data_IF_869958298416
#
_entry.id   IF_869958298416
#
_cell.length_a   1.000
_cell.length_b   1.000
_cell.length_c   1.000
_cell.angle_alpha   90.00
_cell.angle_beta   90.00
_cell.angle_gamma   90.00
#
_symmetry.space_group_name_H-M   'P 1'
#
loop_
_entity.id
_entity.type
_entity.pdbx_description
1 polymer ?
#
# COMPACT_ATOMS: atom_id res chain seq x y z
N UNK A 1 9.98 26.90 14.13
CA UNK A 1 8.78 25.73 14.35
C UNK A 1 9.23 24.97 13.46
N UNK A 2 8.63 23.52 14.13
CA UNK A 2 8.72 22.65 12.97
C UNK A 2 7.92 22.45 12.17
N UNK A 3 8.23 22.42 10.96
CA UNK A 3 7.19 22.08 9.89
C UNK A 3 6.19 20.94 10.10
N UNK A 4 4.79 20.98 9.64
CA UNK A 4 4.01 20.04 9.83
C UNK A 4 3.69 19.95 8.47
N UNK A 5 3.09 18.95 8.01
CA UNK A 5 2.45 18.21 6.85
C UNK A 5 1.39 19.25 6.55
N UNK A 6 0.51 19.52 7.28
CA UNK A 6 -0.67 19.97 7.12
C UNK A 6 -0.12 21.64 6.58
N UNK A 7 0.59 22.39 7.45
CA UNK A 7 1.12 23.28 6.67
C UNK A 7 1.80 23.04 5.28
N UNK A 8 2.46 22.09 4.71
CA UNK A 8 2.96 22.29 3.81
C UNK A 8 1.92 22.47 2.69
N UNK A 9 1.33 21.18 2.95
CA UNK A 9 -0.16 21.30 2.82
C UNK A 9 -1.34 22.66 2.28
N UNK A 10 -1.33 23.24 3.17
CA UNK A 10 -1.72 24.50 2.98
C UNK A 10 -0.90 25.64 2.02
N UNK A 11 0.22 25.44 2.20
CA UNK A 11 0.88 26.39 1.54
C UNK A 11 1.25 26.35 -0.13
N UNK A 12 1.05 25.10 -0.83
CA UNK A 12 0.51 24.88 -2.00
C UNK A 12 -1.29 24.66 -2.16
N UNK A 13 -1.71 25.78 -2.74
CA UNK A 13 -3.08 25.50 -3.01
C UNK A 13 -3.71 24.64 -4.02
N UNK A 14 -2.60 24.06 -4.66
CA UNK A 14 -2.74 23.01 -5.87
C UNK A 14 -1.93 21.89 -5.73
N UNK A 15 -1.69 21.59 -4.47
CA UNK A 15 -0.61 20.49 -4.03
C UNK A 15 -0.49 19.33 -5.30
N UNK A 16 -0.29 20.02 -6.33
CA UNK A 16 0.34 19.09 -7.79
C UNK A 16 1.74 19.10 -7.53
N UNK A 17 2.22 18.51 -7.97
CA UNK A 17 3.75 17.75 -8.04
C UNK A 17 4.75 18.42 -6.93
N UNK A 18 3.83 18.26 -6.01
CA UNK A 18 4.84 18.38 -4.36
C UNK A 18 5.72 17.41 -3.94
N UNK A 19 7.19 17.96 -3.87
CA UNK A 19 8.31 17.29 -3.04
C UNK A 19 8.36 17.60 -1.80
N UNK A 20 8.39 16.29 -1.17
CA UNK A 20 8.75 16.30 0.12
C UNK A 20 10.09 15.46 0.68
N UNK A 21 11.25 15.80 0.88
CA UNK A 21 12.25 14.88 0.83
C UNK A 21 12.69 15.17 2.57
N UNK A 22 13.16 13.95 3.11
CA UNK A 22 14.49 13.97 4.79
C UNK A 22 13.28 14.81 5.75
N UNK A 23 11.60 14.06 5.75
CA UNK A 23 11.20 14.62 6.77
C UNK A 23 10.76 13.78 7.43
N UNK A 24 10.46 14.27 9.01
CA UNK A 24 9.63 13.12 9.62
C UNK A 24 8.46 14.67 10.29
N UNK A 25 7.14 13.32 9.78
CA UNK A 25 5.91 14.00 10.46
C UNK A 25 5.19 12.97 11.29
N UNK A 26 4.88 13.70 13.06
CA UNK A 26 4.59 12.63 13.72
C UNK A 26 3.09 13.26 14.34
N UNK A 27 2.38 12.18 14.75
CA UNK A 27 0.87 12.84 15.12
C UNK A 27 0.14 14.12 14.27
N UNK A 28 0.36 13.72 13.06
CA UNK A 28 -0.58 14.70 12.33
C UNK A 28 -1.56 13.88 11.61
N UNK A 29 -3.02 14.74 11.43
CA UNK A 29 -4.12 14.37 11.20
C UNK A 29 -4.25 15.28 9.76
N UNK A 30 -4.72 14.26 8.73
CA UNK A 30 -4.34 15.09 7.68
C UNK A 30 -6.14 14.38 7.14
N UNK A 31 -6.88 15.55 6.69
CA UNK A 31 -8.17 15.20 6.40
C UNK A 31 -9.08 15.78 5.47
N UNK A 32 -9.32 15.29 4.37
CA UNK A 32 -10.11 16.20 3.35
C UNK A 32 -9.39 16.55 2.55
N UNK A 33 -7.69 16.23 1.71
CA UNK A 33 -6.49 16.53 0.99
C UNK A 33 -6.69 15.35 0.21
N UNK A 34 -5.75 16.44 -1.24
CA UNK A 34 -5.99 16.00 -2.68
C UNK A 34 -4.14 16.34 -2.70
N UNK A 35 -3.60 15.64 -2.71
CA UNK A 35 -2.07 15.53 -3.39
C UNK A 35 -1.92 14.92 -4.45
N UNK A 36 -1.67 15.26 -5.83
CA UNK A 36 -1.35 15.10 -7.09
C UNK A 36 0.21 14.55 -7.58
N UNK A 37 0.62 14.23 -8.03
CA UNK A 37 1.90 13.96 -8.77
C UNK A 37 3.21 14.20 -8.00
N UNK A 38 2.61 14.32 -6.75
CA UNK A 38 4.01 14.21 -5.93
C UNK A 38 5.10 13.49 -5.50
N UNK A 39 6.07 13.54 -5.48
CA UNK A 39 7.30 13.28 -4.72
C UNK A 39 7.78 13.16 -3.35
N UNK A 40 7.92 11.85 -2.44
CA UNK A 40 7.84 11.76 -0.97
C UNK A 40 8.92 10.77 -0.60
N UNK A 41 10.04 11.55 -0.33
CA UNK A 41 11.39 10.68 -0.17
C UNK A 41 11.64 10.75 0.75
N UNK A 42 12.55 9.73 1.18
CA UNK A 42 12.64 9.58 2.61
C UNK A 42 11.75 9.94 3.52
N UNK A 43 11.03 10.07 3.74
CA UNK A 43 9.80 10.65 4.54
C UNK A 43 9.30 9.71 5.77
N UNK A 44 9.66 10.02 7.43
CA UNK A 44 9.05 8.92 7.95
C UNK A 44 7.73 9.41 8.56
N UNK A 45 6.65 8.95 8.20
CA UNK A 45 5.42 9.02 8.98
C UNK A 45 5.36 8.28 10.56
N UNK A 46 4.93 8.67 11.40
CA UNK A 46 4.77 8.13 12.89
C UNK A 46 3.32 8.66 13.39
N UNK A 47 2.42 7.55 13.78
CA UNK A 47 1.32 8.10 14.57
C UNK A 47 0.44 9.09 13.58
N UNK A 48 0.21 8.77 12.43
CA UNK A 48 -0.35 9.79 11.59
C UNK A 48 -1.62 8.86 11.12
N UNK A 49 -2.56 9.98 10.81
CA UNK A 49 -3.51 9.56 10.56
C UNK A 49 -4.18 10.44 9.18
N UNK A 50 -4.58 9.46 8.13
CA UNK A 50 -4.85 10.30 6.39
C UNK A 50 -6.32 9.47 6.18
N UNK A 51 -7.65 10.53 6.33
CA UNK A 51 -9.01 10.20 6.25
C UNK A 51 -9.42 10.85 5.33
N UNK A 52 -9.82 10.43 4.20
CA UNK A 52 -10.81 10.76 2.56
C UNK A 52 -9.44 11.79 2.41
N UNK A 53 -8.10 11.11 1.77
CA UNK A 53 -7.13 12.02 1.64
C UNK A 53 -6.71 11.30 0.00
N UNK A 54 -6.83 12.19 -0.97
CA UNK A 54 -6.22 11.29 -2.04
C UNK A 54 -5.36 11.24 -2.67
N UNK A 55 -4.47 10.00 -2.85
CA UNK A 55 -3.10 10.61 -3.22
C UNK A 55 -2.55 9.72 -4.49
N UNK A 56 -3.84 10.31 -5.64
CA UNK A 56 -3.80 10.13 -6.91
C UNK A 56 -2.21 10.68 -7.79
N UNK A 57 -1.54 9.16 -8.05
CA UNK A 57 -0.28 8.99 -8.71
C UNK A 57 0.96 10.09 -8.49
N UNK A 58 0.84 9.71 -6.74
CA UNK A 58 2.33 10.11 -6.04
C UNK A 58 3.27 8.75 -6.12
N UNK A 59 4.64 9.23 -5.82
CA UNK A 59 5.73 8.27 -5.99
C UNK A 59 6.23 8.77 -4.44
N UNK A 60 6.12 7.78 -3.87
CA UNK A 60 6.32 7.37 -2.72
C UNK A 60 8.00 6.39 -2.62
N UNK A 61 8.76 7.17 -2.01
CA UNK A 61 10.36 6.83 -2.73
C UNK A 61 10.81 6.29 -1.02
N UNK A 62 11.81 5.45 0.07
CA UNK A 62 12.52 4.96 0.45
C UNK A 62 11.82 5.53 1.89
N UNK A 63 10.25 5.47 1.93
CA UNK A 63 9.89 6.25 3.31
C UNK A 63 9.17 4.90 4.19
N UNK A 64 8.72 5.54 5.39
CA UNK A 64 7.93 5.08 6.42
C UNK A 64 6.40 5.39 6.70
N UNK A 65 5.92 4.86 7.11
CA UNK A 65 5.04 4.52 7.44
C UNK A 65 4.58 3.48 9.33
N UNK A 66 4.63 4.07 9.92
CA UNK A 66 4.98 3.31 11.28
C UNK A 66 3.18 4.04 12.51
N UNK A 67 2.73 3.05 12.58
CA UNK A 67 1.70 3.19 13.69
C UNK A 67 0.25 4.24 12.64
N UNK A 68 0.85 4.68 11.44
CA UNK A 68 -0.12 5.03 10.39
C UNK A 68 -1.71 4.70 10.24
N UNK A 69 -2.90 5.38 9.87
CA UNK A 69 -3.89 4.74 9.67
C UNK A 69 -4.06 5.62 8.44
N UNK A 70 -4.95 4.68 7.37
CA UNK A 70 -5.51 5.41 6.33
C UNK A 70 -6.69 4.96 6.61
N UNK A 71 -7.54 5.91 5.88
CA UNK A 71 -9.31 5.30 5.78
C UNK A 71 -9.78 6.27 5.12
N UNK A 72 -10.65 5.44 3.90
CA UNK A 72 -10.99 6.46 2.51
C UNK A 72 -9.81 7.10 1.96
N UNK A 73 -9.07 6.47 1.49
CA UNK A 73 -7.91 7.26 1.03
C UNK A 73 -7.85 6.18 -0.32
N UNK A 74 -7.28 7.22 -1.49
CA UNK A 74 -7.20 6.58 -2.51
C UNK A 74 -5.60 7.22 -3.27
N UNK A 75 -5.31 5.59 -3.06
CA UNK A 75 -3.41 5.43 -4.04
C UNK A 75 -3.93 5.49 -5.22
N UNK A 76 -4.60 5.19 -6.04
CA UNK A 76 -4.89 5.69 -7.72
C UNK A 76 -3.42 5.64 -8.10
N UNK A 77 -2.57 5.00 -8.98
CA UNK A 77 -1.68 4.57 -9.83
C UNK A 77 -0.09 5.77 -8.96
N UNK A 78 -0.62 5.43 -7.76
CA UNK A 78 0.70 5.78 -6.88
C UNK A 78 1.81 4.27 -6.80
N UNK A 79 2.67 5.04 -6.56
CA UNK A 79 4.02 4.00 -6.63
C UNK A 79 4.64 4.03 -5.06
N UNK A 80 5.24 2.74 -4.86
CA UNK A 80 5.51 2.82 -3.19
C UNK A 80 7.05 1.71 -3.35
N UNK A 81 7.73 2.42 -3.71
CA UNK A 81 9.32 1.86 -3.93
C UNK A 81 10.75 1.89 -2.56
N UNK A 82 10.60 0.86 -2.25
CA UNK A 82 11.35 0.65 -0.61
C UNK A 82 10.81 1.24 0.25
N UNK A 83 9.31 1.19 0.73
CA UNK A 83 9.02 1.31 1.69
C UNK A 83 8.46 0.37 2.44
N UNK A 84 8.25 1.17 3.64
CA UNK A 84 7.54 0.47 4.68
C UNK A 84 6.65 0.35 5.70
N UNK A 85 5.56 -0.23 5.51
CA UNK A 85 3.90 0.19 6.75
C UNK A 85 4.54 -0.84 8.01
N UNK A 86 4.29 -0.24 8.94
CA UNK A 86 4.43 -0.93 10.18
C UNK A 86 3.65 -0.71 11.47
N UNK A 87 2.94 -1.34 11.70
CA UNK A 87 1.69 -1.24 12.58
C UNK A 87 0.47 -0.78 11.75
N UNK A 88 0.05 -0.75 10.29
CA UNK A 88 -0.61 0.33 10.15
C UNK A 88 -1.77 -0.33 9.81
N UNK A 89 -3.08 0.83 9.62
CA UNK A 89 -3.84 0.09 9.32
C UNK A 89 -4.39 1.00 8.10
N UNK A 90 -5.21 0.12 7.31
CA UNK A 90 -5.30 0.44 5.77
C UNK A 90 -7.46 0.31 5.44
N UNK A 91 -8.20 1.13 5.98
CA UNK A 91 -9.47 0.36 5.58
C UNK A 91 -10.12 1.09 4.83
N UNK A 92 -11.32 0.64 4.06
CA UNK A 92 -11.94 1.29 3.15
C UNK A 92 -10.93 1.85 2.18
N UNK A 93 -9.91 1.92 1.29
CA UNK A 93 -9.42 2.28 0.48
C UNK A 93 -8.88 1.93 -0.77
N UNK A 94 -8.50 2.85 -2.13
CA UNK A 94 -8.21 1.84 -2.74
C UNK A 94 -6.97 1.98 -3.40
N UNK A 95 -6.42 1.26 -3.75
CA UNK A 95 -5.00 1.38 -4.62
C UNK A 95 -5.09 0.78 -5.58
N UNK A 96 -6.07 1.12 -6.30
CA UNK A 96 -6.32 0.76 -8.13
C UNK A 96 -5.17 1.19 -8.72
N UNK A 97 -4.25 0.08 -9.79
CA UNK A 97 -3.59 0.10 -10.29
C UNK A 97 -1.92 0.81 -10.07
N UNK A 98 -2.01 0.48 -8.48
CA UNK A 98 -0.74 1.08 -7.88
C UNK A 98 0.77 0.28 -7.88
N UNK A 99 1.18 0.52 -7.84
CA UNK A 99 2.88 -0.22 -8.02
C UNK A 99 3.75 -0.34 -6.50
N UNK A 100 3.62 -1.28 -5.78
CA UNK A 100 4.56 -1.37 -4.76
C UNK A 100 6.10 -2.57 -4.96
N UNK A 101 6.64 -1.54 -5.24
CA UNK A 101 8.20 -2.40 -5.21
C UNK A 101 8.85 -2.38 -3.72
N UNK A 102 9.83 -3.85 -4.01
CA UNK A 102 10.55 -3.75 -2.76
C UNK A 102 9.93 -3.71 -1.19
N UNK A 103 8.68 -3.44 -1.04
CA UNK A 103 7.89 -3.00 -0.13
C UNK A 103 7.82 -3.54 1.25
N UNK A 104 7.71 -3.17 2.72
CA UNK A 104 7.43 -4.35 2.90
C UNK A 104 6.09 -3.71 4.18
N UNK A 105 5.37 -4.71 4.17
CA UNK A 105 3.80 -4.68 5.15
C UNK A 105 4.14 -5.40 6.00
N UNK A 106 4.32 -4.84 7.57
CA UNK A 106 4.62 -5.79 8.98
C UNK A 106 3.65 -5.39 10.20
N UNK A 107 3.27 -6.38 10.66
CA UNK A 107 2.12 -5.87 11.34
C UNK A 107 1.20 -5.52 11.45
N UNK A 108 0.43 -5.18 9.99
CA UNK A 108 -0.27 -4.20 9.16
C UNK A 108 -1.85 -4.93 8.97
N UNK A 109 -3.09 -4.27 9.47
CA UNK A 109 -3.87 -4.38 8.68
C UNK A 109 -4.67 -4.27 7.77
N UNK A 110 -5.21 -4.88 6.28
CA UNK A 110 -6.34 -4.34 5.41
C UNK A 110 -7.25 -4.67 5.35
N UNK A 111 -8.13 -3.85 5.53
CA UNK A 111 -9.59 -4.57 5.62
C UNK A 111 -10.59 -3.44 4.54
N UNK A 112 -11.58 -4.21 3.49
CA UNK A 112 -12.48 -3.50 2.62
C UNK A 112 -11.34 -2.79 1.54
N UNK A 113 -9.99 -3.10 1.21
CA UNK A 113 -9.08 -2.70 0.14
C UNK A 113 -9.21 -3.18 -1.58
N UNK A 114 -9.25 -2.52 -2.29
CA UNK A 114 -9.41 -2.49 -3.82
C UNK A 114 -7.89 -2.45 -3.78
N UNK A 115 -7.10 -3.41 -4.54
CA UNK A 115 -6.26 -3.63 -5.19
C UNK A 115 -5.90 -3.89 -6.70
N UNK A 116 -7.10 -3.52 -6.67
CA UNK A 116 -7.28 -4.28 -8.47
C UNK A 116 -6.57 -3.42 -9.94
N UNK A 117 -5.81 -4.61 -10.64
CA UNK A 117 -4.57 -3.77 -11.48
C UNK A 117 -3.33 -3.35 -10.84
N UNK A 118 -3.25 -3.79 -9.70
CA UNK A 118 -2.10 -3.12 -8.94
C UNK A 118 -0.91 -4.44 -9.06
N UNK A 119 0.58 -4.04 -8.81
CA UNK A 119 1.47 -4.74 -8.98
C UNK A 119 2.35 -5.21 -7.95
N UNK A 120 2.77 -5.96 -7.57
CA UNK A 120 3.54 -6.09 -5.82
C UNK A 120 4.58 -7.32 -6.84
N UNK A 121 5.98 -6.72 -6.84
CA UNK A 121 6.97 -6.70 -6.74
C UNK A 121 8.29 -7.27 -5.69
N UNK A 122 8.61 -8.36 -5.72
CA UNK A 122 9.77 -8.45 -4.17
C UNK A 122 9.52 -7.88 -2.97
N UNK A 123 8.04 -7.66 -2.80
CA UNK A 123 7.17 -6.98 -1.39
C UNK A 123 7.36 -8.47 -0.13
N UNK A 124 7.37 -8.02 0.66
CA UNK A 124 6.96 -8.64 2.09
C UNK A 124 6.02 -8.47 2.67
N UNK A 125 5.23 -9.74 3.13
CA UNK A 125 3.83 -9.78 4.32
C UNK A 125 4.70 -10.48 5.65
N UNK A 126 4.81 -9.96 6.14
CA UNK A 126 4.68 -10.21 7.76
C UNK A 126 3.46 -9.84 8.77
N UNK A 127 3.22 -10.97 9.28
CA UNK A 127 2.43 -10.68 10.15
C UNK A 127 1.45 -9.77 9.94
N UNK A 128 0.32 -10.10 7.96
CA UNK A 128 -0.54 -9.41 7.71
C UNK A 128 -1.92 -10.35 8.18
N UNK A 129 -2.91 -8.96 8.29
CA UNK A 129 -3.97 -9.32 8.23
C UNK A 129 -4.74 -8.71 6.89
N UNK A 130 -5.44 -9.57 5.77
CA UNK A 130 -6.08 -9.34 4.92
C UNK A 130 -7.81 -9.97 4.82
N UNK A 131 -8.56 -8.68 4.94
CA UNK A 131 -9.98 -9.10 5.14
C UNK A 131 -10.84 -8.15 4.07
N UNK A 132 -11.59 -8.50 3.43
CA UNK A 132 -12.48 -8.56 2.03
C UNK A 132 -11.38 -7.59 0.96
N UNK A 133 -10.14 -8.11 0.71
CA UNK A 133 -9.55 -7.50 -0.58
C UNK A 133 -9.67 -7.50 -1.41
N UNK A 134 -10.18 -7.11 -2.78
CA UNK A 134 -9.56 -7.09 -3.89
C UNK A 134 -8.77 -7.21 -4.51
N UNK A 135 -8.33 -8.40 -5.27
CA UNK A 135 -7.26 -8.56 -6.35
C UNK A 135 -7.53 -8.55 -8.22
N UNK A 136 -8.66 -8.27 -8.30
CA UNK A 136 -9.14 -8.17 -9.72
C UNK A 136 -7.84 -7.90 -10.62
N UNK A 137 -7.42 -8.81 -11.75
CA UNK A 137 -5.90 -8.39 -12.22
C UNK A 137 -5.06 -7.80 -11.98
N UNK A 138 -4.38 -8.33 -10.45
CA UNK A 138 -3.35 -7.65 -9.85
C UNK A 138 -2.37 -8.70 -9.92
N UNK A 139 -1.27 -8.37 -10.23
CA UNK A 139 0.14 -9.15 -10.35
C UNK A 139 0.67 -9.23 -9.45
N UNK A 140 1.44 -10.32 -9.09
CA UNK A 140 2.58 -10.39 -7.84
C UNK A 140 3.69 -11.02 -8.30
N UNK A 141 4.95 -10.57 -8.45
CA UNK A 141 6.13 -11.25 -8.18
C UNK A 141 7.12 -11.55 -7.41
N UNK A 142 7.91 -12.52 -6.83
CA UNK A 142 8.80 -12.29 -6.07
C UNK A 142 8.12 -11.97 -4.08
N UNK A 143 7.26 -12.19 -3.45
CA UNK A 143 6.54 -12.44 -2.77
C UNK A 143 6.95 -13.40 -1.72
N UNK A 144 7.67 -12.82 -0.41
CA UNK A 144 7.33 -13.23 0.91
C UNK A 144 6.44 -13.19 1.79
N UNK A 145 6.11 -14.21 2.23
CA UNK A 145 5.00 -13.87 3.32
C UNK A 145 5.88 -14.92 4.41
N UNK A 146 5.63 -14.68 5.90
CA UNK A 146 5.30 -14.82 7.31
C UNK A 146 4.19 -14.73 8.13
N UNK A 147 3.47 -15.39 8.61
CA UNK A 147 2.19 -15.52 9.42
C UNK A 147 1.24 -15.04 8.75
N UNK A 148 1.07 -14.49 7.85
CA UNK A 148 -0.12 -13.63 6.76
C UNK A 148 -1.39 -14.58 7.17
N UNK A 149 -2.40 -13.57 7.68
CA UNK A 149 -3.59 -14.23 7.05
C UNK A 149 -4.41 -13.71 6.36
N UNK A 150 -5.77 -14.78 5.42
CA UNK A 150 -6.33 -13.97 4.64
C UNK A 150 -7.70 -14.52 4.80
N UNK A 151 -8.88 -13.18 4.42
CA UNK A 151 -10.38 -13.90 4.95
C UNK A 151 -11.17 -13.29 3.60
N UNK A 152 -12.10 -13.25 2.97
CA UNK A 152 -13.33 -13.05 2.34
C UNK A 152 -12.09 -12.02 1.30
N UNK A 153 -11.61 -12.91 0.75
CA UNK A 153 -10.49 -12.50 -0.82
C UNK A 153 -11.66 -12.49 -1.64
N UNK A 154 -11.58 -11.42 -2.41
CA UNK A 154 -12.32 -11.27 -4.26
C UNK A 154 -11.52 -11.29 -5.01
N UNK A 155 -12.07 -12.62 -5.93
CA UNK A 155 -10.93 -12.73 -7.61
C UNK A 155 -12.01 -12.73 -8.74
N UNK A 156 -11.95 -12.37 -9.62
CA UNK A 156 -12.40 -12.25 -10.60
C UNK A 156 -12.07 -13.16 -11.54
N UNK A 157 -12.71 -14.02 -12.14
CA UNK A 157 -12.59 -15.16 -13.46
C UNK A 157 -12.26 -15.23 -14.42
N UNK A 158 -12.73 -13.37 -14.79
CA UNK A 158 -12.40 -12.88 -16.40
C UNK A 158 -10.98 -12.58 -16.05
N UNK A 159 -10.75 -11.67 -14.94
CA UNK A 159 -9.59 -11.06 -14.76
C UNK A 159 -8.67 -11.57 -13.08
N UNK A 160 -8.09 -12.80 -13.79
CA UNK A 160 -7.95 -13.36 -12.37
C UNK A 160 -6.41 -12.81 -12.12
N UNK A 161 -6.21 -12.72 -10.68
CA UNK A 161 -5.17 -12.49 -9.98
C UNK A 161 -3.86 -13.23 -10.55
N UNK A 162 -2.32 -12.84 -10.86
CA UNK A 162 -1.94 -13.68 -11.39
C UNK A 162 0.03 -13.52 -10.89
N UNK A 163 0.55 -14.43 -10.25
CA UNK A 163 1.53 -14.79 -9.48
C UNK A 163 2.96 -15.10 -10.46
N UNK A 164 4.10 -14.38 -10.53
CA UNK A 164 4.83 -14.92 -11.36
C UNK A 164 5.93 -15.69 -10.35
N UNK A 165 6.13 -16.90 -10.65
CA UNK A 165 7.49 -18.21 -9.81
C UNK A 165 8.00 -18.81 -11.16
N UNK A 166 9.04 -19.05 -10.90
CA UNK A 166 10.20 -19.81 -11.94
C UNK A 166 9.81 -19.87 -13.70
N UNK A 167 9.94 -18.02 -13.97
CA UNK A 167 9.42 -18.08 -15.32
C UNK A 167 7.72 -18.43 -16.04
N UNK A 168 6.96 -18.92 -14.83
CA UNK A 168 5.79 -19.19 -15.35
C UNK A 168 4.34 -18.01 -14.43
N UNK A 169 3.48 -17.83 -15.18
CA UNK A 169 2.74 -17.11 -14.94
C UNK A 169 1.56 -17.81 -13.77
N UNK A 170 1.04 -18.20 -12.91
CA UNK A 170 -0.23 -18.88 -12.00
C UNK A 170 -0.99 -17.63 -11.61
N UNK A 171 -2.26 -18.42 -12.38
CA UNK A 171 -3.18 -17.98 -12.17
C UNK A 171 -3.76 -17.74 -10.70
N UNK A 172 -4.50 -17.22 -9.77
CA UNK A 172 -4.90 -17.34 -8.45
C UNK A 172 -6.82 -17.32 -8.48
N UNK A 173 -7.18 -18.01 -8.37
CA UNK A 173 -8.69 -17.82 -9.08
C UNK A 173 -9.41 -17.92 -7.04
N UNK A 174 -9.17 -17.80 -6.86
CA UNK A 174 -9.89 -18.39 -4.84
C UNK A 174 -8.89 -18.31 -3.90
N UNK A 175 -9.01 -18.05 -2.75
CA UNK A 175 -8.69 -17.62 -1.53
C UNK A 175 -7.75 -18.98 -1.50
N UNK A 176 -8.37 -20.31 -1.53
CA UNK A 176 -6.93 -21.61 -1.22
C UNK A 176 -6.16 -21.60 -1.75
N UNK A 177 -6.25 -20.91 -3.17
CA UNK A 177 -5.01 -20.59 -4.23
C UNK A 177 -4.15 -20.01 -3.91
N UNK A 178 -4.51 -18.69 -3.23
CA UNK A 178 -3.66 -17.51 -2.35
C UNK A 178 -3.12 -17.84 -1.16
N UNK A 179 -4.00 -18.00 -0.37
CA UNK A 179 -3.41 -18.66 0.90
C UNK A 179 -2.37 -20.63 0.75
N UNK A 180 -2.26 -20.81 -0.45
CA UNK A 180 -1.60 -21.69 -0.89
C UNK A 180 0.08 -21.08 -1.35
N UNK A 181 -0.47 -19.78 -2.50
CA UNK A 181 0.84 -18.88 -2.66
C UNK A 181 1.24 -18.54 -1.36
N UNK A 182 0.23 -17.98 -0.45
CA UNK A 182 1.68 -17.39 0.88
C UNK A 182 2.11 -18.42 1.84
N UNK A 183 2.25 -19.49 1.42
CA UNK A 183 2.40 -20.83 2.66
C UNK A 183 3.78 -21.13 1.33
N UNK A 184 3.50 -21.19 0.43
CA UNK A 184 4.99 -21.61 -0.49
C UNK A 184 6.14 -20.00 -0.67
N UNK A 185 5.66 -18.89 -0.14
CA UNK A 185 6.46 -17.91 -0.06
C UNK A 185 6.62 -17.43 1.20
N UNK A 186 6.33 -18.34 2.09
CA UNK A 186 6.82 -18.23 3.36
C UNK A 186 8.55 -18.16 3.44
N UNK A 187 9.15 -16.73 4.25
CA UNK A 187 10.37 -16.87 4.81
C UNK A 187 10.94 -17.92 5.66
N UNK A 188 11.61 -18.42 5.61
CA UNK A 188 12.12 -19.65 6.91
C UNK A 188 12.91 -18.68 8.13
#
# INVERSE_FOLDING_TARGET
MKETLQNILIADENNYGLKIRNQNFSNEIIFEKEIFTGIIDRVNFSNCQFNKVDLLSNSFLNSTFKRCKFEDVIFYKSEFCDCIFENCQIIHSEAIKADFQETIFKNSEFKHVDFGWSYFANCKFLEIRLDEINFEGTIMSGLKSKNTTSLNLHFNEKFPMKFWKCNQLIKIKDSSSFDKLLRDSQLD
#
